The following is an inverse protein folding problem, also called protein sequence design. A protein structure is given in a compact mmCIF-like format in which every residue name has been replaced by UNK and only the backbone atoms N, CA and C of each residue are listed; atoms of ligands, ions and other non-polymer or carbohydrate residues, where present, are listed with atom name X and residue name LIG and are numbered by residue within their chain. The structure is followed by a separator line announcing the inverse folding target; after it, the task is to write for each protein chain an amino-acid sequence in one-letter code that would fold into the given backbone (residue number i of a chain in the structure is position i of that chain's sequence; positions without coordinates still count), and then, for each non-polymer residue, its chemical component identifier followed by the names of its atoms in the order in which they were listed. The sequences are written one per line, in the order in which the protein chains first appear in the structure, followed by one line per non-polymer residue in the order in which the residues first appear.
data_IF_167373432030
#
_entry.id   IF_167373432030
#
_cell.length_a   1.000
_cell.length_b   1.000
_cell.length_c   1.000
_cell.angle_alpha   90.00
_cell.angle_beta   90.00
_cell.angle_gamma   90.00
#
_symmetry.space_group_name_H-M   'P 1'
#
loop_
_entity.id
_entity.type
_entity.pdbx_description
1 polymer ?
#
# COMPACT_ATOMS: atom_id res chain seq x y z
N UNK A 1 43.49 -22.07 49.72
CA UNK A 1 42.94 -23.15 50.17
C UNK A 1 41.69 -24.33 49.10
N UNK A 2 42.83 -24.63 48.15
CA UNK A 2 42.89 -26.08 48.42
C UNK A 2 41.73 -27.09 48.05
N UNK A 3 41.76 -27.66 46.74
CA UNK A 3 41.90 -28.91 45.94
C UNK A 3 40.87 -29.99 46.55
N UNK A 4 40.35 -30.69 45.56
CA UNK A 4 40.41 -32.28 45.30
C UNK A 4 40.01 -32.34 44.42
N UNK A 5 40.38 -33.14 42.99
CA UNK A 5 40.06 -34.27 41.96
C UNK A 5 40.05 -35.29 42.50
N UNK A 6 39.01 -36.55 41.73
CA UNK A 6 39.33 -37.90 42.03
C UNK A 6 38.20 -38.11 40.82
N UNK A 7 37.76 -38.45 39.74
CA UNK A 7 39.34 -39.82 39.53
C UNK A 7 38.80 -40.97 39.34
N UNK A 8 38.04 -41.49 38.22
CA UNK A 8 38.44 -43.00 37.35
C UNK A 8 36.94 -44.01 37.59
N UNK A 9 36.24 -44.23 36.84
CA UNK A 9 36.48 -45.94 36.11
C UNK A 9 35.19 -46.14 35.14
N UNK A 10 36.08 -46.58 33.80
CA UNK A 10 35.19 -47.46 32.80
C UNK A 10 35.36 -48.66 33.45
N UNK A 11 34.02 -49.45 33.01
CA UNK A 11 34.92 -51.21 32.57
C UNK A 11 34.26 -51.28 31.38
N UNK A 12 34.77 -51.52 30.10
CA UNK A 12 34.50 -52.51 29.18
C UNK A 12 33.74 -53.90 28.88
N UNK A 13 33.26 -54.01 28.43
CA UNK A 13 32.49 -55.57 28.36
C UNK A 13 32.18 -55.77 27.21
N UNK A 14 33.58 -56.46 26.20
CA UNK A 14 33.54 -57.26 24.76
C UNK A 14 32.45 -58.98 24.79
N UNK A 15 31.54 -58.79 24.45
CA UNK A 15 30.56 -59.90 24.13
C UNK A 15 30.30 -60.22 22.46
N UNK A 16 31.27 -61.34 22.00
CA UNK A 16 31.07 -61.98 20.52
C UNK A 16 30.32 -62.71 20.64
N UNK A 17 29.27 -62.85 19.24
CA UNK A 17 28.39 -64.13 19.21
C UNK A 17 28.22 -63.41 17.66
N UNK A 18 28.17 -65.27 17.09
CA UNK A 18 27.80 -65.43 15.37
C UNK A 18 26.86 -65.42 15.29
N UNK A 19 26.04 -65.30 13.61
CA UNK A 19 25.29 -65.26 12.94
C UNK A 19 24.36 -66.35 12.82
N UNK A 20 23.27 -65.82 13.34
CA UNK A 20 22.11 -66.69 12.58
C UNK A 20 20.98 -65.70 10.93
N UNK A 21 21.07 -66.43 10.17
CA UNK A 21 20.75 -66.08 9.01
C UNK A 21 18.91 -66.41 9.48
N UNK A 22 18.31 -64.90 9.22
CA UNK A 22 17.29 -65.02 8.79
C UNK A 22 16.82 -64.10 7.45
N UNK A 23 16.39 -64.90 6.44
CA UNK A 23 15.86 -64.31 5.32
C UNK A 23 14.71 -63.82 5.51
N UNK A 24 14.23 -62.75 5.63
CA UNK A 24 12.86 -61.79 5.74
C UNK A 24 12.72 -60.92 4.39
N UNK A 25 11.83 -61.59 3.41
CA UNK A 25 11.43 -61.22 2.36
C UNK A 25 10.95 -59.91 2.25
N UNK A 26 11.11 -59.13 2.32
CA UNK A 26 10.54 -57.71 1.99
C UNK A 26 10.03 -57.60 0.49
N UNK A 27 8.94 -57.73 0.23
CA UNK A 27 8.17 -57.28 -0.57
C UNK A 27 8.35 -55.95 -0.88
N UNK A 28 8.94 -55.14 -2.04
CA UNK A 28 8.47 -54.10 -2.10
C UNK A 28 7.40 -53.33 -3.12
N UNK A 29 6.40 -53.04 -2.06
CA UNK A 29 5.62 -52.44 -2.59
C UNK A 29 6.27 -50.64 -2.95
N UNK A 30 6.09 -50.84 -4.25
CA UNK A 30 6.58 -49.14 -4.82
C UNK A 30 5.07 -48.38 -4.62
N UNK A 31 5.08 -47.87 -3.73
CA UNK A 31 4.04 -46.76 -4.60
C UNK A 31 4.52 -45.68 -5.12
N UNK A 32 4.33 -45.76 -6.25
CA UNK A 32 3.88 -44.90 -7.62
C UNK A 32 3.14 -43.93 -6.85
N UNK A 33 4.15 -42.61 -6.11
CA UNK A 33 3.75 -41.24 -5.59
C UNK A 33 4.16 -40.23 -6.92
N UNK A 34 2.71 -40.46 -7.55
CA UNK A 34 2.74 -39.23 -8.62
C UNK A 34 3.54 -38.08 -8.20
N UNK A 35 3.77 -37.82 -8.55
CA UNK A 35 4.31 -36.03 -8.71
C UNK A 35 3.75 -35.33 -9.37
N UNK A 36 2.43 -35.37 -9.52
CA UNK A 36 1.93 -34.10 -10.01
C UNK A 36 2.49 -32.88 -10.46
N UNK A 37 3.68 -32.89 -11.10
CA UNK A 37 3.93 -31.15 -11.43
C UNK A 37 2.82 -30.41 -11.57
N UNK A 38 3.02 -29.19 -10.45
CA UNK A 38 1.70 -28.43 -11.04
C UNK A 38 1.83 -27.73 -12.26
N UNK A 39 1.79 -27.94 -13.03
CA UNK A 39 1.91 -26.87 -14.42
C UNK A 39 1.15 -25.67 -13.98
N UNK A 40 2.65 -24.46 -13.24
CA UNK A 40 2.79 -23.38 -13.41
C UNK A 40 2.10 -22.86 -14.18
N UNK A 41 0.28 -22.09 -14.34
CA UNK A 41 -0.38 -21.82 -15.24
C UNK A 41 0.84 -20.37 -15.54
N UNK A 42 0.86 -20.78 -17.03
CA UNK A 42 1.54 -19.70 -17.94
C UNK A 42 1.22 -18.34 -17.91
N UNK A 43 1.91 -17.58 -17.44
CA UNK A 43 1.05 -16.32 -16.68
C UNK A 43 -0.05 -15.84 -17.86
N UNK A 44 -1.30 -15.68 -17.31
CA UNK A 44 -2.48 -15.58 -18.46
C UNK A 44 -2.15 -14.13 -19.32
N UNK A 45 -2.34 -13.96 -20.56
CA UNK A 45 -1.96 -13.13 -21.31
C UNK A 45 -3.03 -12.19 -20.95
N UNK A 46 -2.18 -10.77 -20.64
CA UNK A 46 -2.94 -9.85 -20.20
C UNK A 46 -3.93 -8.81 -20.86
N UNK A 47 -5.30 -9.50 -21.26
CA UNK A 47 -6.14 -9.20 -22.68
C UNK A 47 -5.91 -7.69 -22.65
N UNK A 48 -5.53 -7.07 -24.03
CA UNK A 48 -5.21 -6.21 -24.49
C UNK A 48 -7.31 -5.21 -24.71
N UNK A 49 -7.13 -4.74 -24.05
CA UNK A 49 -8.56 -3.90 -23.82
C UNK A 49 -8.49 -3.48 -25.62
N UNK A 50 -9.78 -3.55 -26.40
CA UNK A 50 -9.86 -3.68 -28.23
C UNK A 50 -9.77 -2.42 -28.70
N UNK A 51 -10.40 -1.48 -27.64
CA UNK A 51 -10.29 0.03 -27.80
C UNK A 51 -8.65 1.11 -27.06
N UNK A 52 -7.73 0.66 -26.70
CA UNK A 52 -6.77 0.85 -26.37
C UNK A 52 -6.84 1.68 -24.96
N UNK A 53 -8.27 1.35 -24.36
CA UNK A 53 -8.68 1.69 -22.89
C UNK A 53 -7.71 0.81 -21.70
N UNK A 54 -7.67 2.09 -20.67
CA UNK A 54 -7.06 0.86 -19.34
C UNK A 54 -7.63 1.34 -18.00
N UNK A 55 -8.43 0.27 -17.84
CA UNK A 55 -9.13 0.09 -16.66
C UNK A 55 -8.21 -0.29 -15.51
N UNK A 56 -7.98 0.23 -14.03
CA UNK A 56 -7.61 -0.17 -13.18
C UNK A 56 -8.13 -0.20 -12.11
N UNK A 57 -7.85 -1.22 -10.82
CA UNK A 57 -8.38 -1.27 -9.92
C UNK A 57 -7.55 -0.78 -8.99
N UNK A 58 -8.23 -0.05 -8.54
CA UNK A 58 -6.70 1.03 -7.35
C UNK A 58 -7.79 1.12 -5.52
N UNK A 59 -6.76 1.08 -4.58
CA UNK A 59 -7.08 1.32 -3.47
C UNK A 59 -6.10 2.13 -2.56
N UNK A 60 -6.48 2.94 -1.44
CA UNK A 60 -6.21 3.22 -0.91
C UNK A 60 -6.13 3.49 0.84
N UNK A 61 -5.37 2.21 1.05
CA UNK A 61 -5.49 2.07 3.02
C UNK A 61 -4.40 2.35 4.19
N UNK A 62 -4.57 3.93 4.96
CA UNK A 62 -4.09 4.16 5.87
C UNK A 62 -3.57 2.19 6.38
N UNK A 63 -2.84 1.93 7.03
CA UNK A 63 -2.58 0.49 7.78
C UNK A 63 -2.31 0.50 9.11
N UNK A 64 -2.72 1.68 9.58
CA UNK A 64 -2.30 1.82 10.64
C UNK A 64 -1.18 1.44 11.20
N UNK A 65 -0.28 2.44 11.88
CA UNK A 65 1.46 2.03 12.13
C UNK A 65 1.22 1.03 13.69
N UNK A 66 2.39 0.16 13.88
CA UNK A 66 2.47 -1.17 14.53
C UNK A 66 2.70 -0.28 15.94
N UNK A 67 1.96 0.01 17.12
CA UNK A 67 1.83 0.61 18.08
C UNK A 67 2.06 -0.80 19.29
N UNK A 68 2.86 -0.69 19.84
CA UNK A 68 3.18 -2.11 21.00
C UNK A 68 2.07 -2.18 21.88
N UNK A 69 1.40 -0.63 22.14
CA UNK A 69 0.09 -0.54 22.82
C UNK A 69 -1.16 -1.46 22.23
N UNK A 70 -0.87 -1.53 21.41
CA UNK A 70 -2.10 -2.41 20.13
C UNK A 70 -1.79 -3.98 20.89
N UNK A 71 -2.78 -5.06 21.42
CA UNK A 71 -2.89 -6.32 21.63
C UNK A 71 -3.96 -6.97 20.70
N UNK A 72 -3.94 -8.30 20.83
CA UNK A 72 -5.10 -9.06 20.52
C UNK A 72 -5.15 -8.80 19.19
N UNK A 73 -6.41 -8.17 18.62
CA UNK A 73 -6.92 -8.43 17.14
C UNK A 73 -6.25 -7.27 16.66
N UNK A 74 -5.78 -6.17 17.08
CA UNK A 74 -5.63 -5.11 16.87
C UNK A 74 -4.07 -4.79 16.24
N UNK A 75 -3.11 -5.96 17.14
CA UNK A 75 -1.42 -6.32 16.39
C UNK A 75 -1.29 -6.60 15.06
N UNK A 76 -0.56 -5.90 14.95
CA UNK A 76 0.21 -6.13 13.45
C UNK A 76 -0.05 -7.58 12.59
N UNK A 77 0.40 -8.38 13.19
CA UNK A 77 0.97 -9.87 12.78
C UNK A 77 -0.60 -10.56 12.97
N UNK A 78 -2.31 -10.01 13.43
CA UNK A 78 -3.22 -10.64 13.25
C UNK A 78 -3.77 -9.75 12.23
N UNK A 79 -4.00 -8.66 11.78
CA UNK A 79 -4.48 -7.96 11.20
C UNK A 79 -3.55 -7.95 9.41
N UNK A 80 -2.25 -8.58 9.22
CA UNK A 80 -1.68 -8.22 8.34
C UNK A 80 -2.30 -9.61 6.78
N UNK A 81 -2.86 -10.59 7.58
CA UNK A 81 -3.40 -11.74 7.17
C UNK A 81 -4.59 -11.17 6.23
N UNK A 82 -5.56 -10.54 6.94
CA UNK A 82 -6.63 -10.02 6.88
C UNK A 82 -6.95 -9.31 5.56
N UNK A 83 -5.74 -8.14 5.51
CA UNK A 83 -5.63 -7.15 4.62
C UNK A 83 -4.70 -7.97 3.56
N UNK A 84 -4.15 -8.88 3.36
CA UNK A 84 -3.46 -9.84 2.06
C UNK A 84 -4.82 -10.33 1.15
N UNK A 85 -5.59 -10.70 2.30
CA UNK A 85 -7.09 -11.16 1.93
C UNK A 85 -7.98 -10.70 1.63
N UNK A 86 -8.18 -9.18 1.66
CA UNK A 86 -8.65 -8.07 1.44
C UNK A 86 -8.15 -7.58 0.25
N UNK A 87 -7.38 -7.48 -0.37
CA UNK A 87 -6.38 -6.96 -1.38
C UNK A 87 -6.81 -7.79 -2.56
N UNK A 88 -6.77 -9.43 -2.10
CA UNK A 88 -6.67 -10.20 -3.00
C UNK A 88 -8.02 -10.23 -3.56
N UNK A 89 -9.10 -10.60 -2.71
CA UNK A 89 -10.76 -10.21 -2.99
C UNK A 89 -11.28 -9.13 -3.94
N UNK A 90 -10.67 -8.29 -3.34
CA UNK A 90 -10.59 -6.76 -4.34
C UNK A 90 -10.12 -6.59 -5.74
N UNK A 91 -9.05 -7.73 -5.62
CA UNK A 91 -8.11 -7.69 -7.10
C UNK A 91 -7.36 -6.52 -7.08
N UNK A 92 -7.15 -5.61 -6.00
CA UNK A 92 -6.27 -4.61 -6.00
C UNK A 92 -5.23 -4.70 -7.09
N UNK A 93 -5.51 -3.93 -7.75
CA UNK A 93 -3.67 -3.58 -9.08
C UNK A 93 -2.93 -2.40 -8.71
N UNK A 94 -3.18 -1.33 -7.79
CA UNK A 94 -2.09 -0.21 -7.20
C UNK A 94 -2.82 0.34 -5.55
N UNK A 95 -1.95 0.10 -5.34
CA UNK A 95 -2.57 0.49 -4.17
C UNK A 95 -1.78 1.22 -3.33
N UNK A 96 -2.31 2.27 -2.51
CA UNK A 96 -1.49 3.26 -1.85
C UNK A 96 -1.76 2.94 -0.23
N UNK A 97 -0.38 3.16 0.48
CA UNK A 97 -0.35 3.01 1.93
C UNK A 97 0.12 4.16 2.32
N UNK A 98 -0.59 4.67 4.21
CA UNK A 98 -0.20 5.32 4.69
C UNK A 98 -0.04 4.65 6.19
N UNK A 99 1.02 5.32 6.95
CA UNK A 99 1.50 4.48 8.46
C UNK A 99 2.15 3.26 8.66
N UNK A 100 2.38 2.35 6.86
CA UNK A 100 3.17 1.71 7.18
C UNK A 100 4.45 1.57 8.21
N UNK A 101 4.95 1.03 8.83
CA UNK A 101 6.62 1.03 9.76
C UNK A 101 7.26 -0.09 8.76
N UNK A 102 8.31 0.36 8.61
CA UNK A 102 8.93 -1.09 7.73
C UNK A 102 9.02 -2.23 7.67
N UNK A 103 8.63 -2.64 9.11
CA UNK A 103 8.49 -4.17 9.02
C UNK A 103 7.10 -4.42 9.10
N UNK A 104 5.97 -3.81 8.62
CA UNK A 104 4.87 -3.87 8.27
C UNK A 104 5.00 -3.82 7.10
N UNK A 105 5.50 -2.82 5.88
CA UNK A 105 5.68 -2.82 4.54
C UNK A 105 6.41 -3.91 4.18
N UNK A 106 7.40 -4.58 4.50
CA UNK A 106 8.31 -5.98 4.38
C UNK A 106 7.37 -7.01 4.87
N UNK A 107 6.60 -7.25 5.71
CA UNK A 107 5.34 -8.68 5.76
C UNK A 107 4.01 -8.35 4.59
N UNK A 108 3.48 -7.29 4.78
CA UNK A 108 3.12 -6.53 3.05
C UNK A 108 3.55 -7.20 1.79
N UNK A 109 4.78 -6.97 1.56
CA UNK A 109 5.81 -7.19 0.01
C UNK A 109 6.06 -8.84 0.37
N UNK A 110 6.67 -9.60 1.35
CA UNK A 110 6.76 -10.63 1.47
C UNK A 110 5.57 -11.56 1.27
N UNK A 111 4.73 -11.04 1.62
CA UNK A 111 3.05 -11.68 1.58
C UNK A 111 2.61 -11.58 0.09
N UNK A 112 3.00 -10.43 -0.83
CA UNK A 112 2.68 -10.35 -2.19
C UNK A 112 3.71 -9.99 -3.29
N UNK A 113 4.66 -11.23 -3.08
CA UNK A 113 5.94 -10.88 -4.38
C UNK A 113 5.23 -10.55 -5.94
N UNK A 114 4.37 -10.68 -5.75
CA UNK A 114 3.91 -10.20 -7.50
C UNK A 114 3.79 -8.95 -7.93
N UNK A 115 3.82 -7.54 -6.52
CA UNK A 115 4.07 -6.20 -6.43
C UNK A 115 4.99 -5.64 -6.80
N UNK A 116 5.59 -4.78 -7.32
CA UNK A 116 6.74 -4.04 -7.05
C UNK A 116 6.50 -2.94 -5.81
N UNK A 117 7.35 -2.01 -5.55
CA UNK A 117 6.65 -1.23 -4.53
C UNK A 117 7.57 0.20 -4.15
N UNK A 118 7.13 1.08 -4.40
CA UNK A 118 7.86 2.74 -4.08
C UNK A 118 7.43 3.04 -2.82
N UNK A 119 8.52 4.10 -1.97
CA UNK A 119 8.15 4.45 -0.80
C UNK A 119 9.34 4.56 -0.14
N UNK A 120 10.08 4.90 0.73
CA UNK A 120 10.84 5.63 1.60
C UNK A 120 9.92 5.68 3.50
N UNK A 121 10.97 5.97 4.29
CA UNK A 121 10.19 6.02 5.58
C UNK A 121 10.67 7.93 5.84
N UNK A 122 9.95 8.06 6.57
CA UNK A 122 9.68 9.91 6.53
C UNK A 122 10.47 10.47 7.18
N UNK A 123 11.52 9.82 8.35
CA UNK A 123 12.39 10.32 8.95
C UNK A 123 13.52 10.49 8.48
N UNK A 124 14.23 9.84 7.69
CA UNK A 124 14.96 9.79 6.96
C UNK A 124 15.47 8.88 5.81
N UNK A 125 14.23 8.96 4.84
CA UNK A 125 14.31 8.84 3.91
C UNK A 125 14.48 7.69 3.01
N UNK A 126 14.86 6.41 4.40
CA UNK A 126 15.53 5.07 3.73
C UNK A 126 13.93 4.20 4.74
N UNK A 127 14.72 3.91 5.90
CA UNK A 127 13.88 2.65 6.38
C UNK A 127 13.08 3.12 7.88
N UNK A 128 13.29 4.73 8.62
CA UNK A 128 12.67 4.99 9.91
C UNK A 128 11.61 5.89 9.59
N UNK A 129 10.59 5.95 10.61
CA UNK A 129 8.99 6.19 10.37
C UNK A 129 8.67 5.67 9.15
N UNK A 130 7.15 6.44 9.76
CA UNK A 130 6.20 5.98 8.64
C UNK A 130 6.24 6.07 7.06
N UNK A 131 5.63 4.61 6.46
CA UNK A 131 5.69 4.82 4.85
C UNK A 131 4.63 5.50 4.35
N UNK A 132 4.80 6.41 3.48
CA UNK A 132 3.82 6.80 2.21
C UNK A 132 3.81 5.81 0.70
N UNK A 133 3.91 4.96 0.97
CA UNK A 133 3.81 4.01 -0.36
C UNK A 133 2.77 3.09 -1.58
N UNK A 134 3.49 2.98 -2.76
CA UNK A 134 2.64 2.66 -3.42
C UNK A 134 3.11 1.45 -3.79
N UNK A 135 2.42 0.16 -3.71
CA UNK A 135 2.37 -0.98 -4.15
C UNK A 135 1.28 -1.08 -6.43
N UNK A 136 2.06 -2.23 -6.98
CA UNK A 136 1.48 -2.23 -8.41
C UNK A 136 1.68 -3.48 -8.58
N UNK A 137 1.05 -3.89 -9.26
CA UNK A 137 0.81 -5.45 -9.71
C UNK A 137 1.87 -5.34 -10.92
N UNK A 138 3.42 -5.78 -10.66
CA UNK A 138 4.64 -6.07 -11.62
C UNK A 138 4.19 -7.29 -12.98
N UNK A 139 3.38 -7.62 -12.72
CA UNK A 139 2.51 -8.40 -14.27
C UNK A 139 2.46 -7.59 -15.32
N UNK A 140 1.28 -6.34 -14.68
CA UNK A 140 -0.01 -5.41 -14.94
C UNK A 140 1.03 -4.26 -15.62
N UNK A 141 2.39 -3.71 -14.49
CA UNK A 141 2.76 -2.48 -14.96
C UNK A 141 4.27 -2.55 -14.80
N UNK A 142 5.10 -1.72 -15.13
CA UNK A 142 6.12 -1.27 -15.28
C UNK A 142 6.55 -0.19 -14.68
N UNK A 143 7.06 -0.06 -13.90
CA UNK A 143 7.96 1.35 -13.00
C UNK A 143 8.58 2.11 -14.11
N UNK A 144 8.59 3.38 -14.77
CA UNK A 144 9.46 4.15 -14.55
C UNK A 144 10.63 4.50 -13.80
N UNK A 145 12.11 4.18 -14.26
CA UNK A 145 13.14 4.31 -13.03
C UNK A 145 13.30 5.66 -12.80
N UNK A 146 12.80 6.81 -14.04
CA UNK A 146 13.54 8.47 -13.93
C UNK A 146 12.26 8.42 -12.98
N UNK A 147 11.18 8.62 -13.59
CA UNK A 147 9.59 8.86 -13.16
C UNK A 147 9.20 8.28 -11.76
N UNK A 148 9.92 8.24 -10.66
CA UNK A 148 9.98 7.87 -9.34
C UNK A 148 10.44 8.29 -8.51
N UNK A 149 9.76 8.64 -7.47
CA UNK A 149 10.46 9.20 -5.68
C UNK A 149 9.77 9.45 -4.83
N UNK A 150 10.03 10.22 -3.46
CA UNK A 150 9.14 10.61 -2.58
C UNK A 150 9.84 11.97 -2.14
N UNK A 151 9.32 12.94 -2.06
CA UNK A 151 9.51 14.03 -1.62
C UNK A 151 8.55 14.78 -0.17
N UNK A 152 9.59 15.70 0.90
CA UNK A 152 9.00 16.21 2.12
C UNK A 152 7.85 17.41 1.57
N UNK A 153 6.91 17.11 2.22
CA UNK A 153 6.01 18.06 2.48
C UNK A 153 6.34 19.74 3.29
N UNK A 154 7.53 19.77 2.65
CA UNK A 154 8.02 21.28 3.56
C UNK A 154 8.94 22.24 2.57
N UNK A 155 9.47 23.41 3.12
CA UNK A 155 10.12 24.14 2.20
C UNK A 155 11.41 23.94 1.81
N UNK A 156 12.15 22.59 2.06
CA UNK A 156 13.17 21.55 2.12
C UNK A 156 12.79 20.86 1.37
N UNK A 157 11.97 20.14 0.01
CA UNK A 157 11.21 18.87 0.11
C UNK A 157 12.31 17.88 -0.14
N UNK A 158 13.48 17.89 -0.76
CA UNK A 158 14.40 17.03 -0.45
C UNK A 158 15.71 16.34 0.11
N UNK A 159 15.15 17.43 1.22
CA UNK A 159 15.66 16.90 2.85
C UNK A 159 15.03 16.06 3.42
N UNK A 160 15.32 14.64 3.74
CA UNK A 160 14.44 13.85 4.79
C UNK A 160 14.59 14.62 5.58
N UNK A 161 13.80 14.06 6.21
CA UNK A 161 12.65 14.02 7.85
C UNK A 161 12.15 15.98 8.12
N UNK A 162 12.65 16.53 7.21
CA UNK A 162 12.17 17.70 6.84
C UNK A 162 10.56 18.17 7.03
N UNK A 163 10.47 19.78 7.80
CA UNK A 163 9.59 20.06 8.95
C UNK A 163 9.14 21.35 8.41
N UNK A 164 8.02 21.74 8.47
CA UNK A 164 7.59 23.07 7.52
C UNK A 164 6.05 23.48 8.16
N UNK A 165 5.92 25.03 8.12
CA UNK A 165 4.40 25.58 8.03
C UNK A 165 3.91 24.80 9.51
N UNK A 166 4.59 24.57 10.27
CA UNK A 166 3.69 24.45 11.92
C UNK A 166 3.89 22.64 11.94
N UNK A 167 4.33 21.76 11.08
CA UNK A 167 4.20 19.94 10.96
C UNK A 167 4.52 20.10 12.28
N UNK A 168 4.48 18.93 13.17
CA UNK A 168 4.60 18.34 14.14
C UNK A 168 5.79 17.12 13.77
N UNK A 169 5.35 16.29 12.69
CA UNK A 169 5.94 15.03 12.00
C UNK A 169 6.49 15.35 10.59
N UNK A 170 7.73 15.07 10.12
CA UNK A 170 7.33 14.78 8.63
C UNK A 170 6.38 14.30 7.27
N UNK A 171 6.07 14.78 6.50
CA UNK A 171 4.71 14.29 5.86
C UNK A 171 5.63 14.27 4.55
N UNK A 172 5.11 13.04 4.10
CA UNK A 172 5.39 12.55 2.30
C UNK A 172 4.55 12.82 1.45
N UNK A 173 4.63 12.77 0.40
CA UNK A 173 4.44 12.25 -1.11
C UNK A 173 5.65 11.39 -1.89
N UNK A 174 4.61 10.05 -2.10
CA UNK A 174 5.13 9.21 -2.95
C UNK A 174 4.70 9.46 -4.36
N UNK A 175 5.23 9.17 -5.32
CA UNK A 175 5.01 9.12 -6.98
C UNK A 175 5.53 8.07 -7.51
N UNK A 176 5.09 7.56 -8.40
CA UNK A 176 5.81 6.66 -9.84
C UNK A 176 5.16 6.97 -11.48
N UNK A 177 5.65 7.04 -11.79
CA UNK A 177 5.06 6.98 -13.31
C UNK A 177 4.83 5.13 -14.26
N UNK A 178 3.76 4.63 -14.25
CA UNK A 178 3.64 3.09 -14.28
C UNK A 178 3.31 3.29 -15.71
N UNK A 179 3.62 2.04 -16.40
CA UNK A 179 3.44 2.07 -17.57
C UNK A 179 2.84 0.33 -18.12
N UNK A 180 1.43 0.53 -18.38
CA UNK A 180 0.28 -0.48 -18.70
C UNK A 180 0.76 -1.10 -19.71
N UNK A 181 1.37 -2.57 -19.22
CA UNK A 181 1.96 -3.32 -20.57
C UNK A 181 1.03 -3.73 -21.23
N UNK A 182 -0.53 -3.77 -21.09
CA UNK A 182 -1.70 -4.47 -21.78
C UNK A 182 -1.90 -3.28 -22.94
N UNK A 183 -1.69 -2.23 -22.37
CA UNK A 183 -2.39 -0.74 -23.17
C UNK A 183 -1.97 0.03 -23.77
N UNK A 184 0.03 -0.36 -23.35
CA UNK A 184 1.21 0.93 -23.88
C UNK A 184 0.50 1.97 -23.08
N UNK A 185 -0.19 2.56 -22.22
CA UNK A 185 -0.55 3.94 -21.99
C UNK A 185 -0.01 3.86 -20.69
N UNK A 186 0.75 5.32 -20.54
CA UNK A 186 1.43 5.70 -18.94
C UNK A 186 -0.03 6.19 -18.17
N UNK A 187 0.79 5.87 -16.66
CA UNK A 187 -0.28 6.45 -15.81
C UNK A 187 0.66 6.80 -14.60
N UNK A 188 0.05 8.15 -14.58
CA UNK A 188 0.77 9.10 -12.80
C UNK A 188 0.35 8.27 -11.76
N UNK A 189 1.04 7.61 -11.14
CA UNK A 189 0.47 7.91 -9.26
C UNK A 189 1.11 8.62 -8.45
N UNK A 190 0.37 9.11 -7.42
CA UNK A 190 0.72 9.81 -6.66
C UNK A 190 0.12 9.18 -4.97
N UNK A 191 0.74 9.04 -4.16
CA UNK A 191 -0.02 9.08 -2.48
C UNK A 191 0.60 9.87 -2.05
N UNK A 192 -0.12 10.10 -0.75
CA UNK A 192 0.19 11.29 0.31
C UNK A 192 -0.11 10.68 1.46
N UNK A 193 0.34 11.32 2.60
CA UNK A 193 -0.48 11.38 3.88
C UNK A 193 -0.61 12.91 4.57
N UNK A 194 -0.96 13.80 4.66
CA UNK A 194 -0.78 14.58 4.95
C UNK A 194 -0.82 14.85 6.58
N UNK A 195 -0.75 16.20 6.89
CA UNK A 195 -0.60 16.50 8.17
C UNK A 195 -2.11 16.46 8.82
N UNK A 196 -2.30 15.72 10.30
CA UNK A 196 -3.71 16.11 10.92
C UNK A 196 -3.75 16.65 11.72
N UNK A 197 -3.42 18.14 12.09
CA UNK A 197 -3.18 19.17 13.25
C UNK A 197 -3.12 20.36 12.31
N UNK A 198 -2.73 20.45 11.15
CA UNK A 198 -2.10 21.95 10.63
C UNK A 198 -3.16 21.96 9.54
N UNK A 199 -4.13 22.78 9.38
CA UNK A 199 -4.33 23.36 8.08
C UNK A 199 -3.57 23.77 7.04
N UNK A 200 -2.61 25.64 6.94
CA UNK A 200 -1.77 25.40 6.31
C UNK A 200 -0.90 24.42 5.86
N UNK A 201 -0.61 23.61 6.50
CA UNK A 201 0.65 22.37 6.25
C UNK A 201 -0.40 21.68 5.04
N UNK A 202 -1.38 21.21 5.06
CA UNK A 202 -2.16 20.63 4.06
C UNK A 202 -2.56 21.09 2.76
N UNK A 203 -2.83 22.48 2.86
CA UNK A 203 -2.76 23.55 1.91
C UNK A 203 -1.59 23.27 0.67
N UNK A 204 -0.23 23.64 1.67
CA UNK A 204 0.77 23.91 1.05
C UNK A 204 1.49 22.88 0.60
N UNK A 205 1.25 21.52 1.35
CA UNK A 205 1.65 20.59 0.74
C UNK A 205 1.18 19.66 -0.09
N UNK A 206 -0.25 19.90 -0.54
CA UNK A 206 -1.08 19.28 -1.57
C UNK A 206 -0.54 20.22 -3.10
N UNK A 207 -0.39 21.95 -2.85
CA UNK A 207 0.42 22.51 -3.71
C UNK A 207 1.46 22.15 -3.95
N UNK A 208 2.55 21.90 -3.38
CA UNK A 208 4.19 21.51 -3.06
C UNK A 208 3.71 20.23 -4.47
N UNK A 209 3.37 19.67 -3.79
CA UNK A 209 3.33 17.77 -4.86
C UNK A 209 2.61 18.18 -6.10
N UNK A 210 1.44 19.21 -6.21
CA UNK A 210 0.68 19.27 -7.63
C UNK A 210 1.85 20.21 -8.34
N UNK A 211 2.89 21.50 -7.90
CA UNK A 211 3.43 21.77 -9.05
C UNK A 211 4.28 21.43 -9.15
N UNK A 212 5.10 19.92 -8.30
CA UNK A 212 6.02 19.54 -8.58
C UNK A 212 5.33 18.39 -9.93
N UNK A 213 4.12 17.60 -9.64
CA UNK A 213 3.96 17.03 -10.39
C UNK A 213 3.66 16.98 -12.10
N UNK A 214 3.30 18.85 -11.89
CA UNK A 214 2.94 19.04 -13.13
C UNK A 214 4.24 19.70 -13.83
N UNK A 215 5.52 19.76 -13.73
CA UNK A 215 6.79 20.12 -14.12
C UNK A 215 7.36 18.61 -14.51
N UNK A 216 6.57 17.33 -14.40
CA UNK A 216 7.21 15.87 -14.17
C UNK A 216 6.22 15.73 -16.00
N UNK A 217 4.54 15.81 -15.29
CA UNK A 217 3.35 15.33 -16.70
C UNK A 217 3.29 16.15 -17.45
N UNK A 218 4.29 16.52 -18.02
CA UNK A 218 4.15 17.53 -19.75
C UNK A 218 3.26 16.86 -20.35
N UNK A 219 3.23 15.92 -20.51
CA UNK A 219 2.27 15.33 -21.75
C UNK A 219 0.86 15.13 -21.48
N UNK A 220 0.52 15.77 -20.21
CA UNK A 220 -0.69 15.44 -19.19
C UNK A 220 -1.23 13.82 -19.31
N UNK A 221 -0.74 13.23 -19.45
CA UNK A 221 -0.98 11.33 -19.26
C UNK A 221 -1.88 11.57 -18.49
N UNK A 222 -3.05 10.36 -18.03
CA UNK A 222 -3.59 10.20 -17.26
C UNK A 222 -2.91 9.94 -15.54
N UNK A 223 -3.46 10.56 -14.55
CA UNK A 223 -3.26 10.95 -13.22
C UNK A 223 -4.52 10.32 -11.96
N UNK A 224 -3.45 9.47 -11.30
CA UNK A 224 -4.40 8.90 -9.89
C UNK A 224 -3.47 9.20 -9.10
N UNK A 225 -4.21 9.94 -8.15
CA UNK A 225 -3.79 11.11 -6.71
C UNK A 225 -4.90 10.23 -5.41
N UNK A 226 -3.95 9.36 -4.10
CA UNK A 226 -4.59 8.94 -3.75
C UNK A 226 -4.15 8.99 -2.03
N UNK A 227 -4.49 8.79 -1.17
CA UNK A 227 -4.29 9.05 -0.13
C UNK A 227 -4.99 8.89 1.18
N UNK A 228 -4.39 9.37 2.48
CA UNK A 228 -4.91 9.72 3.88
C UNK A 228 -4.44 11.71 3.46
N UNK A 229 -5.63 11.99 3.43
CA UNK A 229 -5.49 13.69 3.67
C UNK A 229 -6.05 14.26 5.05
N UNK A 230 -6.28 13.22 6.11
CA UNK A 230 -6.87 13.86 7.27
C UNK A 230 -7.28 15.05 7.27
N UNK A 231 -8.30 15.08 5.61
CA UNK A 231 -8.99 16.08 5.70
C UNK A 231 -10.78 15.74 5.00
N UNK A 232 -11.61 16.30 4.92
CA UNK A 232 -13.03 15.46 4.25
C UNK A 232 -13.29 16.72 3.41
N UNK A 233 -14.04 16.09 2.40
CA UNK A 233 -14.06 16.84 0.76
C UNK A 233 -14.35 18.50 1.04
N UNK A 234 -14.82 19.42 1.99
CA UNK A 234 -15.10 20.36 1.79
C UNK A 234 -13.40 21.40 2.31
N UNK A 235 -12.34 20.27 2.71
CA UNK A 235 -11.59 21.42 3.14
C UNK A 235 -11.09 21.50 2.37
N UNK A 236 -9.91 23.10 2.35
CA UNK A 236 -9.16 23.56 0.75
C UNK A 236 -8.36 22.94 0.17
N UNK A 237 -7.60 22.22 0.96
CA UNK A 237 -6.62 21.11 0.42
C UNK A 237 -6.92 19.92 -0.49
N UNK A 238 -7.89 19.75 0.05
CA UNK A 238 -8.96 18.68 -0.67
C UNK A 238 -9.44 19.37 -2.42
N UNK A 239 -10.20 20.12 -2.09
CA UNK A 239 -10.91 21.45 -2.76
C UNK A 239 -9.91 21.71 -3.76
N UNK A 240 -9.03 21.87 -3.46
CA UNK A 240 -7.84 22.72 -4.42
C UNK A 240 -7.41 21.54 -5.64
N UNK A 241 -7.77 20.01 -5.05
CA UNK A 241 -7.43 18.97 -6.36
C UNK A 241 -8.72 18.72 -7.17
N UNK A 242 -9.88 18.91 -6.31
CA UNK A 242 -11.33 18.42 -6.84
C UNK A 242 -11.36 20.27 -7.88
N UNK A 243 -11.21 21.28 -7.30
CA UNK A 243 -11.75 22.60 -8.49
C UNK A 243 -10.44 22.61 -9.07
N UNK A 244 -9.81 22.81 -8.73
CA UNK A 244 -7.98 23.76 -9.11
C UNK A 244 -7.93 24.56 -9.07
N UNK A 245 -8.70 24.97 -7.92
CA UNK A 245 -8.26 26.71 -7.54
C UNK A 245 -7.65 26.95 -6.03
N UNK A 246 -6.52 27.58 -6.00
CA UNK A 246 -5.88 27.28 -4.31
C UNK A 246 -7.04 27.91 -3.75
N UNK A 247 -6.79 27.90 -2.25
CA UNK A 247 -7.71 28.81 -1.50
C UNK A 247 -7.27 30.38 -1.20
N UNK A 248 -5.93 30.47 -1.47
CA UNK A 248 -5.22 31.75 -1.59
C UNK A 248 -4.26 31.97 -2.48
N UNK A 249 -4.64 33.28 -3.47
CA UNK A 249 -4.60 33.44 -4.54
C UNK A 249 -2.61 33.25 -4.69
N UNK A 250 -1.80 32.45 -5.51
CA UNK A 250 -0.86 32.52 -6.38
C UNK A 250 -0.20 31.45 -6.63
N UNK A 251 -0.66 30.66 -6.78
CA UNK A 251 -0.03 29.11 -7.80
C UNK A 251 -0.58 28.90 -8.91
N UNK A 252 -0.09 28.48 -9.57
CA UNK A 252 -1.16 28.15 -11.16
C UNK A 252 -1.97 27.01 -10.86
N UNK A 253 -2.93 27.42 -11.60
CA UNK A 253 -4.16 26.45 -11.75
C UNK A 253 -3.70 25.16 -12.07
N UNK A 254 -4.18 23.99 -11.14
CA UNK A 254 -3.66 22.51 -11.30
C UNK A 254 -5.32 21.99 -12.03
N UNK A 255 -4.73 21.18 -12.78
CA UNK A 255 -6.08 20.73 -13.53
C UNK A 255 -6.72 19.52 -12.13
N UNK A 256 -8.36 20.55 -12.21
CA UNK A 256 -9.24 19.78 -11.56
C UNK A 256 -9.34 18.17 -11.78
N UNK A 257 -9.00 17.24 -10.63
CA UNK A 257 -9.40 15.89 -10.79
C UNK A 257 -10.88 15.43 -10.15
N UNK A 258 -10.82 14.13 -10.68
CA UNK A 258 -12.58 13.95 -10.01
C UNK A 258 -12.32 12.81 -8.86
N UNK A 259 -13.16 13.16 -7.68
CA UNK A 259 -12.77 12.78 -6.93
C UNK A 259 -13.84 10.71 -6.98
N UNK A 260 -13.18 9.86 -6.98
CA UNK A 260 -14.30 8.92 -7.24
C UNK A 260 -15.54 8.30 -6.32
N UNK A 261 -14.87 8.67 -4.95
CA UNK A 261 -16.51 7.89 -4.12
C UNK A 261 -17.59 9.45 -4.21
N UNK A 262 -17.12 10.45 -4.40
CA UNK A 262 -18.74 11.38 -4.34
C UNK A 262 -18.89 11.72 -5.71
N UNK A 263 -18.21 11.05 -6.94
CA UNK A 263 -18.60 11.34 -8.23
C UNK A 263 -20.05 10.20 -8.15
N UNK A 264 -19.58 9.03 -7.30
CA UNK A 264 -20.70 8.24 -8.11
C UNK A 264 -21.73 8.24 -6.60
N UNK A 265 -21.57 8.57 -5.36
CA UNK A 265 -22.08 8.29 -4.50
C UNK A 265 -22.52 9.72 -3.67
N UNK A 266 -23.06 10.98 -4.33
CA UNK A 266 -23.04 12.25 -4.29
C UNK A 266 -24.06 12.96 -2.80
N UNK A 267 -24.87 12.00 -2.27
CA UNK A 267 -26.03 11.80 -1.60
C UNK A 267 -25.37 11.27 -0.62
N UNK A 268 -24.63 9.98 -0.50
CA UNK A 268 -24.59 9.48 0.50
C UNK A 268 -23.77 9.71 2.05
N UNK A 269 -24.32 9.39 2.81
CA UNK A 269 -24.40 9.65 4.41
C UNK A 269 -23.09 8.80 5.11
N UNK A 270 -22.56 7.97 4.68
CA UNK A 270 -22.47 6.69 5.57
C UNK A 270 -20.79 6.29 4.27
N UNK A 271 -20.11 7.83 4.72
CA UNK A 271 -18.73 7.85 4.03
C UNK A 271 -17.93 8.04 4.64
N UNK A 272 -17.43 8.02 6.00
CA UNK A 272 -16.45 7.70 7.29
C UNK A 272 -15.73 6.91 6.75
N UNK A 273 -14.12 7.22 6.56
CA UNK A 273 -13.02 5.85 7.02
C UNK A 273 -12.10 5.89 7.83
N UNK A 274 -12.19 7.05 8.64
CA UNK A 274 -11.67 6.68 9.85
C UNK A 274 -12.26 6.68 10.59
N UNK A 275 -12.47 5.47 11.68
CA UNK A 275 -13.36 4.90 13.08
C UNK A 275 -12.66 5.14 13.72
N UNK A 276 -11.51 4.91 13.86
CA UNK A 276 -11.19 5.20 15.17
C UNK A 276 -11.49 3.70 16.35
N UNK A 277 -10.77 2.29 15.36
CA UNK A 277 -11.48 1.21 15.77
C UNK A 277 -13.26 1.37 16.70
N UNK A 278 -13.46 2.10 16.39
CA UNK A 278 -15.28 2.56 16.89
C UNK A 278 -16.06 1.43 15.73
N UNK A 279 -17.12 0.94 16.17
CA UNK A 279 -18.45 0.82 15.36
C UNK A 279 -19.25 1.81 15.25
N UNK A 280 -19.24 2.85 15.07
CA UNK A 280 -20.46 4.24 15.32
C UNK A 280 -20.06 5.28 14.36
N UNK A 281 -20.85 5.26 13.46
CA UNK A 281 -21.13 5.77 11.91
C UNK A 281 -20.87 7.45 12.41
N UNK A 282 -21.28 7.93 13.28
CA UNK A 282 -21.66 9.06 13.70
C UNK A 282 -20.39 9.97 13.77
N UNK A 283 -19.20 8.65 14.34
CA UNK A 283 -17.77 9.21 14.87
C UNK A 283 -16.74 9.20 13.70
N UNK A 284 -17.64 8.74 12.12
CA UNK A 284 -16.69 8.69 11.37
C UNK A 284 -16.31 9.85 10.54
N UNK A 285 -14.90 10.14 9.99
CA UNK A 285 -14.47 10.66 8.79
C UNK A 285 -14.30 10.26 7.75
N UNK A 286 -14.62 10.98 6.84
CA UNK A 286 -14.13 10.96 5.44
C UNK A 286 -12.96 11.73 4.97
N UNK A 287 -11.60 10.56 5.45
CA UNK A 287 -10.07 11.39 5.28
C UNK A 287 -9.30 10.87 3.97
N UNK A 288 -9.95 10.04 3.85
CA UNK A 288 -8.94 9.07 2.45
C UNK A 288 -9.85 9.28 1.61
N UNK A 289 -8.94 9.66 0.10
CA UNK A 289 -9.19 9.78 -1.04
C UNK A 289 -8.63 9.44 -1.95
N UNK A 290 -9.72 9.02 -2.94
CA UNK A 290 -8.96 9.06 -4.42
C UNK A 290 -9.40 9.49 -5.60
N UNK A 291 -8.42 10.21 -6.44
CA UNK A 291 -8.54 11.22 -7.17
C UNK A 291 -8.51 11.06 -8.49
N UNK A 292 -8.79 10.85 -9.69
CA UNK A 292 -8.70 10.73 -11.17
C UNK A 292 -8.86 11.88 -11.61
N UNK A 293 -7.98 12.07 -12.91
CA UNK A 293 -7.88 12.98 -14.43
C UNK A 293 -9.35 12.78 -14.46
N UNK A 294 -9.67 13.95 -15.06
CA UNK A 294 -11.27 14.49 -15.17
C UNK A 294 -11.82 13.11 -16.72
N UNK A 295 -11.34 13.07 -17.42
CA UNK A 295 -11.44 12.32 -18.52
C UNK A 295 -11.27 10.87 -18.36
N UNK A 296 -11.06 10.45 -17.34
CA UNK A 296 -11.60 9.10 -16.42
C UNK A 296 -12.56 8.70 -16.57
N UNK A 297 -13.06 7.63 -16.63
CA UNK A 297 -14.68 6.77 -15.99
C UNK A 297 -14.56 6.22 -15.11
N UNK A 298 -15.06 6.83 -14.08
CA UNK A 298 -15.49 6.25 -12.68
C UNK A 298 -16.18 4.87 -12.85
N UNK A 299 -16.02 3.67 -12.66
CA UNK A 299 -16.90 2.58 -13.01
C UNK A 299 -17.70 1.74 -11.84
N UNK A 300 -16.83 1.83 -10.93
CA UNK A 300 -16.59 1.52 -9.03
C UNK A 300 -16.41 2.27 -8.23
N UNK A 301 -16.98 2.53 -7.50
CA UNK A 301 -16.46 3.57 -6.22
C UNK A 301 -16.97 2.99 -4.79
N UNK A 302 -15.97 2.73 -3.89
CA UNK A 302 -16.40 2.05 -2.61
C UNK A 302 -15.78 2.21 -1.23
N UNK A 303 -16.51 2.76 0.03
CA UNK A 303 -15.38 2.32 1.15
C UNK A 303 -15.72 0.97 1.66
N UNK A 304 -14.79 -0.26 1.50
CA UNK A 304 -14.60 -0.93 1.68
C UNK A 304 -14.52 -1.05 3.54
N UNK A 305 -15.81 -1.24 3.84
CA UNK A 305 -15.84 -1.25 5.24
C UNK A 305 -16.29 -3.03 5.39
N UNK A 306 -15.28 -3.59 6.38
CA UNK A 306 -15.56 -4.67 7.08
C UNK A 306 -15.84 -5.02 8.22
N UNK A 307 -16.87 -6.05 8.83
CA UNK A 307 -17.06 -6.08 10.09
C UNK A 307 -15.64 -6.49 10.94
N UNK A 308 -15.66 -6.35 12.22
CA UNK A 308 -14.91 -6.53 13.30
C UNK A 308 -14.54 -8.08 13.18
N UNK A 309 -13.41 -8.50 13.70
CA UNK A 309 -12.00 -7.55 13.96
C UNK A 309 -11.66 -6.35 12.38
N UNK A 310 -11.49 -5.30 12.63
CA UNK A 310 -11.08 -4.26 11.55
C UNK A 310 -9.80 -4.84 11.73
N UNK A 311 -9.42 -4.30 10.45
CA UNK A 311 -7.87 -4.34 9.80
C UNK A 311 -7.15 -3.19 9.70
N UNK A 312 -7.64 -2.23 10.08
CA UNK A 312 -7.07 -0.82 10.76
C UNK A 312 -7.99 -0.21 11.39
N UNK A 313 -7.91 1.43 12.00
CA UNK A 313 -8.88 2.30 12.34
C UNK A 313 -8.89 3.06 11.13
N UNK A 314 -8.64 2.68 10.01
CA UNK A 314 -9.66 3.29 8.75
C UNK A 314 -10.04 2.23 8.05
N UNK A 315 -11.39 2.10 7.39
CA UNK A 315 -11.54 1.74 6.07
C UNK A 315 -11.36 2.03 5.00
N UNK A 316 -10.91 0.97 4.15
CA UNK A 316 -10.25 1.26 2.40
C UNK A 316 -10.94 1.67 1.82
N UNK A 317 -10.55 2.98 0.64
CA UNK A 317 -10.82 3.43 -0.60
C UNK A 317 -10.46 2.54 -1.78
N UNK A 318 -11.86 2.14 -2.12
CA UNK A 318 -11.52 1.43 -3.68
C UNK A 318 -12.13 2.10 -4.59
N UNK A 319 -11.74 2.21 -5.90
CA UNK A 319 -12.29 2.57 -7.29
C UNK A 319 -11.92 1.56 -8.28
N UNK A 320 -12.96 1.69 -9.13
CA UNK A 320 -12.63 1.07 -10.59
C UNK A 320 -12.42 2.14 -11.71
N UNK A 321 -11.72 2.20 -12.42
CA UNK A 321 -11.52 3.39 -13.46
C UNK A 321 -10.97 3.12 -14.62
N UNK A 322 -11.78 3.53 -15.52
CA UNK A 322 -11.10 3.42 -17.33
C UNK A 322 -10.68 4.75 -17.56
N UNK A 323 -9.15 4.89 -18.03
CA UNK A 323 -8.35 5.77 -18.85
C UNK A 323 -8.69 5.04 -20.10
N UNK A 324 -9.52 6.29 -21.12
CA UNK A 324 -9.91 5.98 -22.36
C UNK A 324 -8.22 6.94 -23.45
N UNK A 325 -7.98 6.48 -24.25
CA UNK A 325 -6.89 7.20 -24.80
C UNK A 325 -7.16 8.20 -25.99
#
# INVERSE_FOLDING_TARGET
MSFRKLGHHSPSCNFTASPSRIVILFGLLFLLLGCQKEEMDAPKAIAVSPDGSMEVELMTLNLRYENHQENGKRAWKNRVVGIVGMLQREKVEILGIQEGLHGQVADLWASMPEYGFEGVGRDDGKKRGEYTGIFYRKDRFAADAKNRGSIWLSDTPKQAGSRSWGNSFPRLATWVRLSDRSSGQALWVVNIHLDHINQPSREKGVQLMARKLSEMNRDAEPLVWMGDFNAGELNPAVRYLADGIPASGSSKAFPGLLETFSQLHPKDKERGTLHFWMNDPNRQWKVDHIFVSKQAKVLDARIVKSGEPYLSDHFPVKARVRFVK
#
